data_IF_882486803471
#
_entry.id   IF_882486803471
#
_cell.length_a   1.000
_cell.length_b   1.000
_cell.length_c   1.000
_cell.angle_alpha   90.00
_cell.angle_beta   90.00
_cell.angle_gamma   90.00
#
_symmetry.space_group_name_H-M   'P 1'
#
loop_
_entity.id
_entity.type
_entity.pdbx_description
1 polymer ?
#
# COMPACT_ATOMS: atom_id res chain seq x y z
N UNK A 1 3.69 18.50 -0.52
CA UNK A 1 2.78 18.02 -0.18
C UNK A 1 2.52 18.04 1.41
N UNK A 2 2.29 18.44 1.79
CA UNK A 2 1.41 18.83 3.54
C UNK A 2 1.09 17.53 4.14
N UNK A 3 1.37 17.05 5.41
CA UNK A 3 0.72 16.16 6.53
C UNK A 3 -0.99 16.28 5.93
N UNK A 4 -1.32 17.57 6.20
CA UNK A 4 -3.23 17.99 5.91
C UNK A 4 -3.22 17.36 4.73
N UNK A 5 -2.65 17.54 3.23
CA UNK A 5 -3.04 17.10 2.16
C UNK A 5 -2.71 15.89 2.15
N UNK A 6 -2.02 14.99 2.13
CA UNK A 6 -2.15 13.90 2.55
C UNK A 6 -2.83 13.27 3.20
N UNK A 7 -3.32 14.00 4.79
CA UNK A 7 -4.60 13.21 4.51
C UNK A 7 -5.75 13.21 4.43
N UNK A 8 -6.33 14.58 3.46
CA UNK A 8 -6.86 15.02 2.72
C UNK A 8 -7.12 14.39 1.64
N UNK A 9 -6.10 13.73 1.22
CA UNK A 9 -6.53 12.65 0.01
C UNK A 9 -6.98 11.13 0.42
N UNK A 10 -6.08 10.84 1.70
CA UNK A 10 -7.06 9.67 2.85
C UNK A 10 -8.72 9.56 2.69
N UNK A 11 -8.53 10.72 2.80
CA UNK A 11 -10.40 10.96 3.24
C UNK A 11 -11.05 10.77 1.99
N UNK A 12 -10.65 11.29 0.72
CA UNK A 12 -11.14 11.18 -0.34
C UNK A 12 -12.74 12.05 -0.38
N UNK A 13 -13.59 11.22 -1.32
CA UNK A 13 -14.83 11.53 -1.14
C UNK A 13 -15.79 11.07 0.13
N UNK A 14 -14.98 10.40 1.23
CA UNK A 14 -16.43 10.34 2.73
C UNK A 14 -16.03 11.28 3.50
N UNK A 15 -17.23 11.65 3.90
CA UNK A 15 -17.59 12.68 5.05
C UNK A 15 -16.37 12.49 6.41
N UNK A 16 -15.95 13.65 7.04
CA UNK A 16 -14.94 14.07 7.93
C UNK A 16 -15.38 12.58 9.06
N UNK A 17 -16.46 12.95 9.35
CA UNK A 17 -16.97 11.87 10.49
C UNK A 17 -17.23 10.41 10.39
N UNK A 18 -17.29 10.24 9.47
CA UNK A 18 -17.05 8.39 8.30
C UNK A 18 -15.94 8.42 8.46
N UNK A 19 -14.80 9.15 7.92
CA UNK A 19 -13.79 8.80 7.77
C UNK A 19 -13.05 8.69 9.13
N UNK A 20 -13.00 9.51 10.49
CA UNK A 20 -12.58 9.44 11.32
C UNK A 20 -13.25 8.36 12.27
N UNK A 21 -14.58 7.56 12.23
CA UNK A 21 -15.10 6.39 12.75
C UNK A 21 -13.68 5.42 12.06
N UNK A 22 -13.93 5.25 10.85
CA UNK A 22 -12.93 4.12 9.91
C UNK A 22 -11.56 3.75 10.68
N UNK A 23 -10.65 4.93 10.48
CA UNK A 23 -9.56 5.25 11.45
C UNK A 23 -9.74 5.10 12.48
N UNK A 24 -10.79 5.08 13.78
CA UNK A 24 -10.67 4.55 15.09
C UNK A 24 -10.23 6.54 15.72
N UNK A 25 -10.54 7.99 14.97
CA UNK A 25 -9.91 8.71 15.87
C UNK A 25 -10.88 9.95 15.68
N UNK A 26 -10.82 10.81 16.98
CA UNK A 26 -12.20 11.50 17.22
C UNK A 26 -12.16 12.59 16.09
N UNK A 27 -13.29 13.01 15.19
CA UNK A 27 -13.78 13.86 13.99
C UNK A 27 -12.90 15.32 14.65
N UNK A 28 -13.06 15.52 15.85
CA UNK A 28 -12.53 16.68 15.96
C UNK A 28 -11.08 16.87 16.05
N UNK A 29 -10.02 16.10 16.41
CA UNK A 29 -8.88 15.50 15.96
C UNK A 29 -8.26 15.45 14.55
N UNK A 30 -8.90 14.90 14.18
CA UNK A 30 -9.19 14.69 12.26
C UNK A 30 -8.97 15.94 11.79
N UNK A 31 -10.01 17.15 12.21
CA UNK A 31 -10.48 18.65 11.90
C UNK A 31 -9.21 19.46 12.30
N UNK A 32 -8.54 18.80 13.77
CA UNK A 32 -7.36 19.76 13.73
C UNK A 32 -6.20 19.29 12.99
N UNK A 33 -5.95 17.87 12.34
CA UNK A 33 -5.17 17.89 11.32
C UNK A 33 -5.09 18.44 10.29
N UNK A 34 -6.41 18.04 9.72
CA UNK A 34 -6.66 19.23 8.60
C UNK A 34 -6.42 20.80 8.25
N UNK A 35 -5.87 21.41 9.77
CA UNK A 35 -5.88 22.70 9.62
C UNK A 35 -3.95 22.66 9.99
N UNK A 36 -3.79 21.18 9.94
CA UNK A 36 -1.74 21.60 9.92
C UNK A 36 -1.41 21.31 11.34
N UNK A 37 -1.72 20.57 12.31
CA UNK A 37 -1.45 20.24 13.83
C UNK A 37 -0.81 18.88 13.12
N UNK A 38 0.40 18.67 13.53
CA UNK A 38 1.42 16.85 13.81
C UNK A 38 0.42 16.29 14.57
N UNK A 39 0.21 14.62 14.07
CA UNK A 39 -0.17 13.41 14.99
C UNK A 39 1.08 13.07 16.05
N UNK A 40 0.74 12.52 16.85
CA UNK A 40 1.72 11.60 17.48
C UNK A 40 2.02 10.57 16.36
N UNK A 41 2.89 9.89 16.84
CA UNK A 41 3.46 9.03 15.57
C UNK A 41 2.18 7.74 16.36
N UNK A 42 2.16 7.07 17.40
CA UNK A 42 0.89 6.56 17.29
C UNK A 42 -0.19 6.64 16.90
N UNK A 43 -1.08 7.91 16.70
CA UNK A 43 -1.89 7.99 15.50
C UNK A 43 -1.83 8.23 14.09
N UNK A 44 -0.52 8.73 13.90
CA UNK A 44 -0.42 8.53 12.54
C UNK A 44 -0.16 6.93 11.96
N UNK A 45 0.51 6.24 12.91
CA UNK A 45 0.37 4.65 12.33
C UNK A 45 -0.85 4.09 12.53
N UNK A 46 -1.92 5.07 13.31
CA UNK A 46 -3.19 4.18 13.63
C UNK A 46 -3.94 4.19 12.13
N UNK A 47 -4.21 5.60 11.81
CA UNK A 47 -4.47 6.09 10.48
C UNK A 47 -3.58 5.50 9.62
N UNK A 48 -2.65 5.44 9.48
CA UNK A 48 -2.15 4.42 8.20
C UNK A 48 -2.56 3.32 7.76
N UNK A 49 -2.65 2.01 9.07
CA UNK A 49 -2.89 1.21 8.94
C UNK A 49 -4.57 0.82 8.45
N UNK A 50 -5.36 1.89 9.26
CA UNK A 50 -6.64 1.94 9.09
C UNK A 50 -7.35 2.31 7.52
N UNK A 51 -6.44 3.45 7.01
CA UNK A 51 -6.50 4.12 5.86
C UNK A 51 -5.91 3.25 4.29
N UNK A 52 -5.22 1.97 5.17
CA UNK A 52 -4.26 1.47 4.48
C UNK A 52 -2.92 2.11 2.95
N UNK A 53 -2.22 2.48 4.00
CA UNK A 53 -1.30 3.07 3.68
C UNK A 53 0.04 2.95 4.32
N UNK A 54 0.94 3.34 3.92
CA UNK A 54 2.59 3.09 4.69
C UNK A 54 2.44 4.42 5.80
N UNK A 55 3.14 4.25 6.92
CA UNK A 55 3.12 5.31 7.73
C UNK A 55 4.39 6.18 6.98
N UNK A 56 5.10 6.16 6.03
CA UNK A 56 5.81 6.55 5.86
C UNK A 56 5.46 7.75 4.74
N UNK A 57 4.34 7.22 3.46
CA UNK A 57 3.30 7.83 2.84
C UNK A 57 3.22 8.83 3.65
N UNK A 58 2.37 8.13 4.61
CA UNK A 58 1.74 9.50 5.77
C UNK A 58 2.24 10.36 6.32
N UNK A 59 3.44 10.18 6.23
CA UNK A 59 4.22 11.45 7.05
C UNK A 59 5.13 11.86 6.39
N UNK A 60 5.25 11.41 4.97
CA UNK A 60 6.68 11.73 4.18
C UNK A 60 6.10 12.95 2.46
N UNK A 61 5.07 11.79 2.28
CA UNK A 61 4.91 11.68 0.86
C UNK A 61 5.63 10.87 0.07
N UNK A 62 6.68 10.04 0.50
CA UNK A 62 7.46 9.05 0.29
C UNK A 62 7.08 7.41 0.67
N UNK A 63 6.48 6.57 -0.21
CA UNK A 63 6.47 5.19 0.23
C UNK A 63 5.19 5.46 -0.72
N UNK A 64 4.40 3.96 -0.20
CA UNK A 64 3.18 3.28 -0.46
C UNK A 64 1.66 4.08 -0.17
N UNK A 65 0.91 4.22 -1.00
CA UNK A 65 -0.51 4.53 -0.67
C UNK A 65 -1.22 3.22 -1.25
N UNK A 66 -2.08 3.21 -0.50
CA UNK A 66 -3.04 1.32 -0.65
C UNK A 66 -1.92 0.30 -0.21
N UNK A 67 -1.47 -0.11 1.20
CA UNK A 67 -0.81 -1.31 1.54
C UNK A 67 -1.57 -2.58 1.71
N UNK A 68 -2.73 -2.87 0.34
CA UNK A 68 -3.26 -4.02 0.26
C UNK A 68 -2.67 -5.06 -0.93
N UNK A 69 -1.46 -4.67 -1.35
CA UNK A 69 -0.67 -5.44 -2.42
C UNK A 69 0.62 -5.53 -2.17
N UNK A 70 1.41 -6.30 -2.08
CA UNK A 70 2.78 -6.09 -2.29
C UNK A 70 2.77 -4.68 -4.02
N UNK A 71 2.48 -3.95 -3.95
CA UNK A 71 2.76 -2.88 -5.08
C UNK A 71 3.92 -2.98 -5.81
N UNK A 72 4.13 -3.73 -6.65
CA UNK A 72 5.26 -3.81 -7.48
C UNK A 72 5.12 -2.50 -8.08
N UNK A 73 6.36 -1.66 -7.49
CA UNK A 73 6.36 -0.60 -8.58
C UNK A 73 7.28 -1.46 -9.48
N UNK A 74 6.47 -1.37 -10.81
CA UNK A 74 6.66 -1.95 -12.34
C UNK A 74 7.74 -0.96 -13.13
N UNK A 75 7.86 0.90 -12.44
CA UNK A 75 9.09 1.52 -13.16
C UNK A 75 10.22 1.19 -12.78
N UNK A 76 10.25 1.19 -11.09
CA UNK A 76 11.16 0.91 -10.42
C UNK A 76 12.04 -0.91 -10.98
N UNK A 77 10.94 -1.92 -11.33
CA UNK A 77 11.32 -3.16 -11.32
C UNK A 77 12.23 -3.28 -12.88
N UNK A 78 11.19 -2.25 -14.10
CA UNK A 78 11.40 -2.24 -15.72
C UNK A 78 13.22 -1.58 -15.76
N UNK A 79 13.00 -0.54 -14.82
CA UNK A 79 14.29 0.12 -14.61
C UNK A 79 15.70 -0.96 -14.24
N UNK A 80 15.29 -2.11 -13.44
CA UNK A 80 16.28 -2.41 -12.61
C UNK A 80 16.24 -4.00 -13.83
N UNK A 81 15.45 -4.58 -14.12
CA UNK A 81 15.03 -5.53 -15.62
C UNK A 81 15.90 -5.10 -16.72
N UNK A 82 15.81 -3.98 -17.05
CA UNK A 82 16.24 -3.30 -18.16
C UNK A 82 18.23 -3.17 -17.79
N UNK A 83 18.77 -3.10 -16.74
CA UNK A 83 20.05 -2.84 -16.39
C UNK A 83 20.73 -4.14 -16.62
N UNK A 84 20.04 -5.61 -15.53
CA UNK A 84 20.74 -6.46 -14.95
C UNK A 84 20.56 -7.50 -17.01
N UNK A 85 19.58 -7.61 -17.19
CA UNK A 85 19.14 -8.31 -18.66
C UNK A 85 19.92 -7.69 -19.91
N UNK A 86 20.17 -6.66 -19.92
CA UNK A 86 20.33 -5.78 -20.91
C UNK A 86 19.39 -6.00 -22.39
N UNK A 87 17.87 -5.36 -21.58
CA UNK A 87 16.82 -5.62 -22.95
C UNK A 87 15.88 -4.96 -21.66
N UNK A 88 14.84 -4.79 -22.67
CA UNK A 88 13.81 -3.95 -22.00
C UNK A 88 12.67 -5.10 -22.36
N UNK A 89 11.69 -4.70 -20.96
CA UNK A 89 10.72 -5.66 -20.31
C UNK A 89 9.67 -5.99 -21.55
N UNK A 90 9.18 -6.91 -22.12
CA UNK A 90 8.41 -7.12 -23.18
C UNK A 90 6.39 -6.75 -22.29
N UNK A 91 5.81 -6.00 -22.87
CA UNK A 91 4.48 -5.53 -22.23
C UNK A 91 3.45 -6.60 -22.26
N UNK A 92 3.63 -7.56 -22.55
CA UNK A 92 2.83 -9.05 -22.39
C UNK A 92 3.65 -9.98 -21.18
N UNK A 93 4.95 -9.50 -21.18
CA UNK A 93 4.93 -10.17 -19.95
C UNK A 93 5.27 -9.55 -18.43
N UNK A 94 4.86 -7.85 -18.60
CA UNK A 94 4.54 -7.38 -17.04
C UNK A 94 3.61 -7.87 -16.21
N UNK A 95 2.36 -8.38 -16.67
CA UNK A 95 1.85 -8.92 -15.50
C UNK A 95 2.17 -10.22 -15.06
N UNK A 96 3.06 -11.17 -15.84
CA UNK A 96 3.43 -12.22 -15.11
C UNK A 96 4.87 -12.19 -13.87
N UNK A 97 5.26 -10.97 -14.33
CA UNK A 97 6.69 -10.41 -13.48
C UNK A 97 6.12 -9.82 -12.68
N UNK A 98 5.13 -9.03 -12.56
CA UNK A 98 4.27 -7.95 -11.57
C UNK A 98 3.85 -9.61 -10.42
N UNK A 99 3.35 -10.56 -11.06
CA UNK A 99 2.88 -11.86 -10.31
C UNK A 99 3.90 -12.25 -9.58
N UNK A 100 4.79 -12.69 -10.48
CA UNK A 100 6.33 -12.95 -9.91
C UNK A 100 6.58 -12.49 -8.73
N UNK A 101 7.17 -11.35 -8.69
CA UNK A 101 7.63 -10.28 -7.50
C UNK A 101 6.59 -10.14 -6.32
N UNK A 102 5.28 -10.21 -6.76
CA UNK A 102 4.42 -10.01 -5.66
C UNK A 102 3.87 -11.38 -4.71
N UNK A 103 4.20 -12.30 -5.37
CA UNK A 103 4.59 -13.29 -4.92
C UNK A 103 5.74 -13.76 -4.11
N UNK A 104 6.58 -13.33 -4.35
CA UNK A 104 7.96 -13.36 -4.15
C UNK A 104 7.43 -13.36 -2.68
N UNK A 105 7.29 -11.81 -2.36
CA UNK A 105 7.22 -10.63 -1.09
C UNK A 105 6.00 -10.97 0.01
N UNK A 106 5.01 -11.85 -0.83
CA UNK A 106 3.92 -12.25 0.01
C UNK A 106 5.04 -13.61 0.70
N UNK A 107 5.50 -14.00 -0.12
CA UNK A 107 6.21 -15.34 1.13
C UNK A 107 7.44 -15.03 1.83
N UNK A 108 7.60 -13.95 1.32
CA UNK A 108 9.22 -12.85 2.70
C UNK A 108 8.48 -12.58 3.57
N UNK A 109 6.93 -11.76 3.21
CA UNK A 109 6.19 -11.04 4.50
C UNK A 109 5.71 -11.91 5.36
N UNK A 110 4.96 -13.14 4.85
CA UNK A 110 3.99 -13.90 5.31
C UNK A 110 4.19 -15.70 5.97
N UNK A 111 5.19 -15.84 6.73
CA UNK A 111 5.88 -17.01 7.05
C UNK A 111 4.23 -17.82 7.64
N UNK A 112 4.80 -19.25 7.83
CA UNK A 112 4.08 -20.17 8.81
C UNK A 112 4.78 -19.88 10.31
N UNK A 113 4.03 -20.25 10.87
CA UNK A 113 4.22 -19.92 12.46
C UNK A 113 5.63 -21.07 12.53
N UNK A 114 5.87 -21.98 12.17
CA UNK A 114 6.80 -22.49 11.88
C UNK A 114 7.85 -22.06 11.47
N UNK A 115 7.73 -21.00 10.52
CA UNK A 115 8.81 -20.09 9.66
C UNK A 115 8.91 -20.60 8.49
N UNK A 116 8.37 -21.88 8.32
CA UNK A 116 7.91 -21.97 6.53
C UNK A 116 7.64 -21.33 5.61
N UNK A 117 7.47 -21.62 4.79
CA UNK A 117 6.80 -20.88 3.32
C UNK A 117 5.04 -21.30 2.98
N UNK A 118 4.62 -20.34 2.81
CA UNK A 118 2.85 -20.66 2.81
C UNK A 118 1.91 -20.89 1.54
N UNK A 119 2.97 -21.77 0.75
CA UNK A 119 2.35 -21.78 -0.93
C UNK A 119 1.39 -21.68 -1.36
N UNK A 120 0.33 -22.25 -0.77
CA UNK A 120 -1.40 -22.01 -0.68
C UNK A 120 -2.21 -20.75 -0.60
N UNK A 121 -1.22 -20.43 0.64
CA UNK A 121 -1.90 -18.86 0.85
C UNK A 121 -1.22 -17.61 -0.36
N UNK A 122 -0.13 -18.00 -0.58
CA UNK A 122 0.49 -16.97 -1.66
C UNK A 122 -0.25 -17.54 -2.86
N UNK A 123 -0.71 -18.41 -3.57
CA UNK A 123 -1.49 -19.31 -4.71
C UNK A 123 -2.97 -18.23 -4.46
N UNK A 124 -3.29 -18.14 -3.44
CA UNK A 124 -4.57 -17.62 -3.19
C UNK A 124 -4.51 -16.28 -3.46
N UNK A 125 -4.00 -15.20 -2.73
CA UNK A 125 -2.93 -14.08 -2.83
C UNK A 125 -3.34 -13.95 -4.18
N UNK A 126 -2.45 -14.49 -5.07
CA UNK A 126 -1.84 -14.11 -6.40
C UNK A 126 -3.30 -14.54 -7.63
N UNK A 127 -4.37 -15.38 -7.05
CA UNK A 127 -5.71 -15.09 -7.18
C UNK A 127 -6.79 -14.37 -7.55
N UNK A 128 -6.71 -13.76 -6.61
CA UNK A 128 -7.67 -12.89 -5.76
C UNK A 128 -7.08 -11.19 -6.54
N UNK A 129 -5.86 -11.48 -7.24
CA UNK A 129 -5.47 -10.11 -7.62
C UNK A 129 -5.81 -10.32 -9.40
N UNK A 130 -6.81 -11.02 -9.67
CA UNK A 130 -7.40 -11.12 -11.02
C UNK A 130 -8.51 -10.32 -11.19
N UNK A 131 -9.48 -10.19 -10.31
CA UNK A 131 -10.74 -10.30 -10.08
C UNK A 131 -11.09 -8.52 -10.71
N UNK A 132 -9.79 -8.01 -10.15
CA UNK A 132 -10.68 -6.30 -9.81
C UNK A 132 -10.36 -5.37 -11.31
N UNK A 133 -9.80 -6.15 -12.23
CA UNK A 133 -10.24 -5.57 -13.94
C UNK A 133 -11.35 -5.54 -14.40
N UNK A 134 -12.31 -6.08 -13.68
CA UNK A 134 -13.77 -6.47 -14.49
C UNK A 134 -15.20 -5.34 -14.11
N UNK A 135 -14.55 -4.35 -13.86
CA UNK A 135 -15.73 -3.21 -13.65
C UNK A 135 -15.48 -1.82 -14.98
#
# INVERSE_FOLDING_TARGET
MSFAQRLATLIGEESISGFARRVDVSEALIRKYLKGSEPSLTKANQIAMRANCSLEWLATGCGYLYRRAEVVDMDAYKLAFQHVMNEELAEDKEELHRKLIAGYQYLRAHKKADGFLDESAMATFLALHKETKTE
#
